data_IF_146066946722
#
_entry.id   IF_146066946722
#
_cell.length_a   1.000
_cell.length_b   1.000
_cell.length_c   1.000
_cell.angle_alpha   90.00
_cell.angle_beta   90.00
_cell.angle_gamma   90.00
#
_symmetry.space_group_name_H-M   'P 1'
#
loop_
_entity.id
_entity.type
_entity.pdbx_description
1 polymer ?
#
# COMPACT_ATOMS: atom_id res chain seq x y z
N UNK A 1 -12.56 -37.41 31.61
CA UNK A 1 -13.43 -37.03 30.40
C UNK A 1 -12.47 -36.76 28.85
N UNK A 2 -12.04 -37.69 27.92
CA UNK A 2 -11.03 -37.19 27.07
C UNK A 2 -12.44 -37.11 25.72
N UNK A 3 -12.53 -36.24 25.60
CA UNK A 3 -13.38 -36.19 24.65
C UNK A 3 -12.61 -35.34 23.15
N UNK A 4 -12.51 -35.84 22.29
CA UNK A 4 -11.65 -36.01 21.07
C UNK A 4 -12.65 -34.69 20.56
N UNK A 5 -13.95 -34.88 20.74
CA UNK A 5 -14.65 -34.50 19.92
C UNK A 5 -14.95 -32.92 20.02
N UNK A 6 -15.45 -32.28 18.92
CA UNK A 6 -15.23 -30.91 18.46
C UNK A 6 -16.77 -30.54 18.95
N UNK A 7 -17.37 -29.41 19.46
CA UNK A 7 -18.75 -28.35 19.61
C UNK A 7 -19.65 -28.51 18.77
N UNK A 8 -20.97 -28.28 19.20
CA UNK A 8 -22.28 -28.11 18.32
C UNK A 8 -21.50 -26.93 17.36
N UNK A 9 -21.10 -25.77 18.28
CA UNK A 9 -20.70 -24.65 17.35
C UNK A 9 -20.01 -24.39 16.43
N UNK A 10 -18.46 -25.62 16.93
CA UNK A 10 -17.79 -25.84 15.89
C UNK A 10 -18.01 -26.43 14.70
N UNK A 11 -18.67 -27.26 14.75
CA UNK A 11 -19.57 -28.23 13.44
C UNK A 11 -20.30 -27.04 12.81
N UNK A 12 -21.02 -26.16 13.37
CA UNK A 12 -21.81 -24.93 12.76
C UNK A 12 -21.06 -24.06 12.39
N UNK A 13 -19.85 -23.97 12.50
CA UNK A 13 -18.70 -22.73 11.83
C UNK A 13 -18.43 -23.83 10.50
N UNK A 14 -18.17 -25.18 10.78
CA UNK A 14 -17.24 -26.13 9.58
C UNK A 14 -18.63 -26.13 8.56
N UNK A 15 -19.60 -25.95 8.76
CA UNK A 15 -20.67 -25.89 7.76
C UNK A 15 -20.22 -24.43 7.15
N UNK A 16 -20.48 -23.72 7.91
CA UNK A 16 -20.47 -22.13 7.33
C UNK A 16 -18.90 -22.26 6.05
N UNK A 17 -17.74 -22.55 6.95
CA UNK A 17 -16.47 -22.52 6.06
C UNK A 17 -16.59 -23.26 4.59
N UNK A 18 -17.13 -24.44 4.87
CA UNK A 18 -17.77 -25.23 3.78
C UNK A 18 -18.65 -24.42 2.47
N UNK A 19 -19.52 -23.70 2.76
CA UNK A 19 -20.49 -23.20 2.09
C UNK A 19 -19.22 -21.32 1.78
N UNK A 20 -18.13 -21.47 2.36
CA UNK A 20 -17.58 -20.18 1.91
C UNK A 20 -16.61 -20.67 1.04
N UNK A 21 -15.84 -21.39 1.22
CA UNK A 21 -14.82 -21.90 0.18
C UNK A 21 -15.87 -22.25 -1.24
N UNK A 22 -16.91 -22.53 -1.15
CA UNK A 22 -17.72 -22.76 -2.67
C UNK A 22 -18.16 -21.43 -2.97
N UNK A 23 -18.47 -20.21 -2.25
CA UNK A 23 -19.37 -19.20 -2.30
C UNK A 23 -18.35 -18.40 -3.12
N UNK A 24 -16.73 -18.19 -2.65
CA UNK A 24 -15.88 -17.82 -3.23
C UNK A 24 -15.17 -18.20 -4.20
N UNK A 25 -15.93 -19.45 -4.93
CA UNK A 25 -15.49 -19.68 -6.45
C UNK A 25 -15.96 -18.65 -7.30
N UNK A 26 -17.45 -17.99 -7.29
CA UNK A 26 -18.34 -17.18 -7.63
C UNK A 26 -17.78 -15.88 -7.94
N UNK A 27 -16.48 -15.30 -7.32
CA UNK A 27 -16.35 -14.02 -7.12
C UNK A 27 -14.77 -13.97 -7.63
N UNK A 28 -14.17 -12.57 -7.72
CA UNK A 28 -12.78 -12.49 -7.96
C UNK A 28 -11.89 -12.88 -6.57
N UNK A 29 -10.82 -13.07 -6.69
CA UNK A 29 -10.07 -13.73 -5.31
C UNK A 29 -9.23 -12.56 -4.97
N UNK A 30 -8.68 -11.88 -5.93
CA UNK A 30 -8.00 -10.76 -5.88
C UNK A 30 -7.94 -9.72 -6.81
N UNK A 31 -7.51 -8.28 -6.62
CA UNK A 31 -7.60 -7.46 -7.63
C UNK A 31 -6.50 -6.54 -7.38
N UNK A 32 -5.68 -6.06 -8.75
CA UNK A 32 -5.00 -5.11 -9.39
C UNK A 32 -5.72 -4.13 -10.06
N UNK A 33 -5.81 -2.42 -9.01
CA UNK A 33 -5.97 -1.87 -9.70
C UNK A 33 -4.74 -0.96 -10.52
N UNK A 34 -4.93 0.08 -11.67
CA UNK A 34 -3.88 0.48 -12.46
C UNK A 34 -4.53 1.64 -12.29
N UNK A 35 -3.67 3.00 -11.66
CA UNK A 35 -3.65 4.72 -12.22
C UNK A 35 -3.01 4.83 -13.25
N UNK A 36 -3.42 5.10 -13.96
CA UNK A 36 -2.03 5.45 -15.25
C UNK A 36 -3.09 7.45 -15.69
N UNK A 37 -1.83 8.04 -16.57
CA UNK A 37 -2.55 9.44 -16.93
C UNK A 37 -2.93 9.43 -18.17
N UNK A 38 -3.05 8.08 -18.85
CA UNK A 38 -3.64 7.89 -20.40
C UNK A 38 -5.79 7.34 -19.87
N UNK A 39 -5.57 6.98 -18.29
CA UNK A 39 -6.88 6.32 -18.03
C UNK A 39 -6.93 6.98 -16.90
N UNK A 40 -7.69 7.92 -16.49
CA UNK A 40 -8.40 8.73 -15.44
C UNK A 40 -9.31 8.22 -14.73
N UNK A 41 -9.86 7.30 -14.74
CA UNK A 41 -10.57 6.14 -14.64
C UNK A 41 -9.98 5.00 -13.63
N UNK A 42 -9.38 4.51 -14.28
CA UNK A 42 -8.51 3.86 -13.86
C UNK A 42 -8.39 2.23 -14.08
N UNK A 43 -7.48 1.28 -14.73
CA UNK A 43 -7.80 -0.21 -14.96
C UNK A 43 -7.54 -1.22 -13.44
N UNK A 44 -8.68 -1.94 -13.96
CA UNK A 44 -8.51 -3.11 -13.17
C UNK A 44 -8.72 -4.53 -13.83
N UNK A 45 -7.43 -5.16 -12.82
CA UNK A 45 -6.83 -6.22 -13.38
C UNK A 45 -8.38 -7.47 -12.12
N UNK A 46 -8.96 -8.49 -12.28
CA UNK A 46 -9.69 -9.13 -11.71
C UNK A 46 -9.10 -10.51 -11.73
N UNK A 47 -8.18 -11.12 -10.64
CA UNK A 47 -7.78 -12.59 -10.68
C UNK A 47 -9.04 -13.70 -9.47
N UNK A 48 -9.59 -14.17 -10.62
CA UNK A 48 -10.71 -15.33 -10.42
C UNK A 48 -9.82 -16.44 -9.89
N UNK A 49 -10.73 -17.63 -9.43
CA UNK A 49 -10.02 -18.85 -9.02
C UNK A 49 -10.11 -19.43 -10.35
N UNK A 50 -10.70 -19.28 -11.53
CA UNK A 50 -10.41 -19.90 -12.84
C UNK A 50 -9.91 -19.32 -14.03
N UNK A 51 -9.28 -17.72 -13.70
CA UNK A 51 -8.98 -17.06 -14.99
C UNK A 51 -8.87 -15.30 -14.32
N UNK A 52 -8.32 -14.58 -15.75
CA UNK A 52 -8.14 -13.35 -15.51
C UNK A 52 -9.24 -12.69 -16.02
N UNK A 53 -9.61 -11.83 -15.18
CA UNK A 53 -10.89 -10.89 -15.73
C UNK A 53 -10.41 -9.09 -15.69
N UNK A 54 -11.64 -8.29 -15.80
CA UNK A 54 -11.47 -6.67 -15.47
C UNK A 54 -10.93 -6.56 -17.30
N UNK A 55 -9.80 -5.49 -17.31
CA UNK A 55 -9.58 -4.76 -18.03
C UNK A 55 -8.29 -5.19 -19.31
N UNK A 56 -8.51 -6.10 -19.39
CA UNK A 56 -7.26 -7.67 -19.63
C UNK A 56 -6.43 -6.84 -20.98
N UNK A 57 -6.91 -6.42 -21.80
CA UNK A 57 -6.96 -6.44 -23.44
C UNK A 57 -6.35 -4.87 -23.14
N UNK A 58 -6.94 -3.87 -22.58
CA UNK A 58 -6.27 -2.86 -22.63
C UNK A 58 -4.79 -3.04 -21.65
N UNK A 59 -5.05 -3.62 -20.21
CA UNK A 59 -3.49 -4.07 -19.63
C UNK A 59 -2.65 -4.70 -20.82
N UNK A 60 -2.64 -5.69 -21.24
CA UNK A 60 -2.21 -6.04 -22.58
C UNK A 60 -1.23 -5.05 -23.81
N UNK A 61 -2.48 -4.70 -23.79
CA UNK A 61 -1.34 -3.40 -24.96
C UNK A 61 -0.88 -2.50 -24.02
N UNK A 62 -0.55 -2.12 -22.66
CA UNK A 62 0.08 -1.35 -22.24
C UNK A 62 1.87 -2.03 -21.82
N UNK A 63 1.23 -3.51 -21.20
CA UNK A 63 2.39 -4.39 -21.13
C UNK A 63 3.10 -4.66 -22.10
N UNK A 64 2.88 -4.34 -23.40
CA UNK A 64 3.51 -4.61 -24.80
C UNK A 64 4.21 -3.47 -24.94
N UNK A 65 4.16 -2.54 -24.72
CA UNK A 65 4.98 -0.87 -24.86
C UNK A 65 6.25 -1.16 -23.71
N UNK A 66 5.66 -1.52 -22.45
CA UNK A 66 6.86 -1.86 -21.38
C UNK A 66 7.91 -3.01 -21.76
N UNK A 67 7.68 -4.16 -22.59
CA UNK A 67 8.31 -5.40 -22.55
C UNK A 67 7.64 -6.22 -21.71
N UNK A 68 6.69 -5.83 -21.34
CA UNK A 68 5.97 -6.91 -20.33
C UNK A 68 4.92 -8.50 -20.93
N UNK A 69 5.23 -9.86 -20.65
CA UNK A 69 4.29 -10.46 -21.17
C UNK A 69 2.89 -10.10 -21.24
N UNK A 70 2.17 -10.54 -22.30
CA UNK A 70 0.70 -10.39 -22.13
C UNK A 70 0.22 -11.39 -21.41
N UNK A 71 -0.89 -10.83 -20.72
CA UNK A 71 -1.56 -12.08 -20.26
C UNK A 71 -2.57 -12.50 -20.41
N UNK A 72 -2.26 -13.98 -20.35
CA UNK A 72 -3.62 -15.13 -21.13
C UNK A 72 -3.94 -15.98 -19.77
N UNK A 73 -5.02 -16.45 -19.68
CA UNK A 73 -6.02 -17.71 -18.82
C UNK A 73 -4.89 -18.90 -18.60
N UNK A 74 -4.78 -19.03 -19.65
CA UNK A 74 -3.64 -20.16 -20.28
C UNK A 74 -2.57 -20.52 -19.57
N UNK A 75 -1.76 -19.53 -19.37
CA UNK A 75 -0.36 -18.98 -18.77
C UNK A 75 -0.15 -19.94 -17.28
N UNK A 76 -1.30 -19.71 -16.33
CA UNK A 76 -1.42 -19.76 -15.20
C UNK A 76 -2.08 -21.28 -15.15
N UNK A 77 -1.19 -22.81 -14.85
CA UNK A 77 -1.84 -23.25 -14.50
C UNK A 77 -2.55 -23.65 -13.35
N UNK A 78 -2.55 -22.88 -12.73
CA UNK A 78 -3.12 -22.51 -11.02
C UNK A 78 -4.58 -22.18 -11.56
N UNK A 79 -4.96 -21.54 -12.27
CA UNK A 79 -6.47 -21.62 -12.63
C UNK A 79 -7.42 -22.59 -13.07
N UNK A 80 -6.40 -23.60 -13.31
CA UNK A 80 -7.24 -24.65 -13.74
C UNK A 80 -7.10 -25.88 -12.44
N UNK A 81 -6.62 -25.49 -11.44
CA UNK A 81 -6.17 -26.73 -10.56
C UNK A 81 -7.00 -25.94 -8.99
N UNK A 82 -7.06 -24.33 -8.77
CA UNK A 82 -7.81 -23.59 -7.88
C UNK A 82 -9.28 -24.01 -7.36
N UNK A 83 -9.80 -24.24 -8.39
CA UNK A 83 -10.99 -24.32 -8.25
C UNK A 83 -11.05 -25.96 -7.56
N UNK A 84 -10.81 -27.33 -7.94
CA UNK A 84 -10.28 -28.26 -6.79
C UNK A 84 -10.11 -28.31 -5.86
N UNK A 85 -9.14 -27.44 -5.74
CA UNK A 85 -8.27 -27.19 -4.32
C UNK A 85 -9.27 -26.72 -3.27
N UNK A 86 -10.24 -25.27 -3.77
CA UNK A 86 -11.27 -25.02 -2.90
C UNK A 86 -12.77 -25.97 -2.54
N UNK A 87 -12.84 -27.22 -3.56
CA UNK A 87 -14.04 -27.81 -3.12
C UNK A 87 -13.21 -28.81 -2.72
N UNK A 88 -11.90 -29.42 -2.49
CA UNK A 88 -12.18 -30.30 -1.34
C UNK A 88 -11.32 -29.91 0.22
N UNK A 89 -11.39 -27.99 0.12
CA UNK A 89 -11.32 -28.01 1.51
C UNK A 89 -12.91 -27.99 1.81
N UNK A 90 -13.53 -27.44 0.67
CA UNK A 90 -15.35 -27.37 1.67
C UNK A 90 -15.72 -29.01 1.52
N UNK A 91 -15.01 -29.70 0.55
CA UNK A 91 -15.86 -31.08 1.07
C UNK A 91 -14.88 -31.51 2.21
N UNK A 92 -13.84 -31.34 2.92
CA UNK A 92 -12.67 -31.95 3.92
C UNK A 92 -13.38 -30.89 5.15
N UNK A 93 -14.16 -29.62 4.38
CA UNK A 93 -14.58 -29.41 6.02
C UNK A 93 -15.51 -29.67 7.03
N UNK A 94 -16.79 -30.22 5.60
CA UNK A 94 -17.97 -30.70 5.71
C UNK A 94 -17.55 -32.23 6.20
N UNK A 95 -16.51 -32.90 6.20
CA UNK A 95 -16.49 -34.34 6.47
C UNK A 95 -16.39 -33.81 7.76
N UNK A 96 -15.30 -33.29 8.58
CA UNK A 96 -14.82 -32.36 9.41
C UNK A 96 -16.27 -32.20 10.80
N UNK A 97 -17.38 -32.11 10.37
CA UNK A 97 -18.71 -31.97 11.12
C UNK A 97 -19.04 -33.27 11.54
N UNK A 98 -18.68 -34.42 11.05
CA UNK A 98 -19.65 -35.93 10.96
C UNK A 98 -17.96 -36.54 11.82
N UNK A 99 -16.39 -36.53 11.48
CA UNK A 99 -15.46 -37.06 12.12
C UNK A 99 -15.60 -36.39 13.61
N UNK A 100 -15.84 -34.84 13.54
CA UNK A 100 -15.69 -34.18 14.96
C UNK A 100 -14.98 -33.97 15.81
N UNK A 101 -13.52 -34.44 15.26
CA UNK A 101 -12.14 -35.35 16.21
C UNK A 101 -11.31 -33.50 15.70
N UNK A 102 -11.03 -33.29 16.89
CA UNK A 102 -10.31 -31.31 16.62
C UNK A 102 -8.28 -31.69 16.54
N UNK A 103 -8.40 -32.69 16.10
CA UNK A 103 -6.78 -33.00 15.28
C UNK A 103 -7.00 -33.04 13.89
N UNK A 104 -8.08 -33.22 13.38
CA UNK A 104 -8.84 -33.15 12.45
C UNK A 104 -9.16 -31.87 11.80
N UNK A 105 -9.65 -31.13 12.38
CA UNK A 105 -9.60 -29.82 12.41
C UNK A 105 -7.85 -28.98 12.37
N UNK A 106 -7.16 -29.23 13.02
CA UNK A 106 -5.96 -28.89 13.10
C UNK A 106 -5.36 -29.26 11.80
N UNK A 107 -5.30 -30.31 11.54
CA UNK A 107 -4.82 -30.66 10.35
C UNK A 107 -5.54 -29.83 8.90
N UNK A 108 -6.82 -29.53 9.28
CA UNK A 108 -7.42 -28.91 8.18
C UNK A 108 -6.96 -27.23 8.05
N UNK A 109 -7.12 -27.07 9.57
CA UNK A 109 -6.03 -25.85 9.48
C UNK A 109 -4.39 -25.10 9.12
N UNK A 110 -3.57 -26.58 9.37
CA UNK A 110 -2.51 -26.30 8.93
C UNK A 110 -1.89 -26.73 7.27
N UNK A 111 -2.87 -27.41 6.66
CA UNK A 111 -2.91 -27.92 5.15
C UNK A 111 -3.69 -26.23 4.49
N UNK A 112 -4.44 -25.63 4.81
CA UNK A 112 -4.87 -24.37 4.62
C UNK A 112 -3.88 -23.08 4.42
N UNK A 113 -3.29 -23.12 5.91
CA UNK A 113 -2.24 -22.01 6.25
C UNK A 113 -1.38 -22.15 5.20
N UNK A 114 -0.80 -23.32 4.89
CA UNK A 114 0.23 -24.03 4.04
C UNK A 114 -0.12 -23.69 2.61
N UNK A 115 -1.32 -24.12 2.56
CA UNK A 115 -1.89 -23.65 0.71
C UNK A 115 -1.80 -22.00 0.71
N UNK A 116 -2.53 -21.51 1.98
CA UNK A 116 -2.13 -19.83 1.23
C UNK A 116 -0.69 -19.33 1.56
N UNK A 117 0.07 -19.99 2.13
CA UNK A 117 1.50 -19.58 2.04
C UNK A 117 2.13 -19.56 0.27
N UNK A 118 1.90 -21.10 0.07
CA UNK A 118 1.95 -21.63 -1.51
C UNK A 118 2.01 -20.91 -2.44
N UNK A 119 0.56 -20.17 -2.23
CA UNK A 119 -0.30 -19.71 -3.52
C UNK A 119 0.11 -18.23 -3.29
N UNK A 120 0.81 -17.53 -2.14
CA UNK A 120 1.23 -16.20 -2.06
C UNK A 120 2.66 -16.18 -2.47
N UNK A 121 3.47 -17.42 -2.21
CA UNK A 121 5.09 -17.72 -3.01
C UNK A 121 4.91 -17.78 -4.83
N UNK A 122 4.16 -18.66 -5.40
CA UNK A 122 3.43 -18.94 -6.40
C UNK A 122 3.19 -17.18 -7.04
N UNK A 123 2.23 -16.45 -6.43
CA UNK A 123 1.66 -14.95 -6.84
C UNK A 123 2.59 -14.35 -7.07
N UNK A 124 3.76 -13.90 -6.25
CA UNK A 124 5.11 -13.13 -5.99
C UNK A 124 5.54 -13.48 -7.05
N UNK A 125 6.38 -14.95 -7.44
CA UNK A 125 6.99 -15.36 -8.67
C UNK A 125 6.23 -15.32 -9.79
N UNK A 126 4.94 -15.23 -9.95
CA UNK A 126 4.61 -14.89 -11.17
C UNK A 126 4.67 -13.05 -11.23
N UNK A 127 4.50 -12.13 -10.31
CA UNK A 127 5.06 -11.15 -10.28
C UNK A 127 6.28 -10.76 -10.78
N UNK A 128 7.44 -11.24 -10.14
CA UNK A 128 8.71 -11.07 -10.38
C UNK A 128 8.86 -10.96 -11.92
N UNK A 129 8.59 -12.57 -12.36
CA UNK A 129 8.56 -12.91 -13.92
C UNK A 129 8.18 -12.02 -14.48
N UNK A 130 6.66 -11.63 -14.42
CA UNK A 130 6.24 -10.46 -15.16
C UNK A 130 6.47 -9.39 -15.09
N UNK A 131 7.51 -8.79 -14.00
CA UNK A 131 8.00 -7.26 -13.71
C UNK A 131 9.49 -7.49 -14.12
N UNK A 132 10.57 -8.78 -14.34
CA UNK A 132 11.93 -8.78 -14.32
C UNK A 132 12.48 -9.04 -15.58
N UNK A 133 11.32 -9.72 -16.56
CA UNK A 133 11.84 -10.69 -17.49
C UNK A 133 11.10 -10.35 -18.72
N UNK A 134 11.42 -8.70 -18.90
CA UNK A 134 11.18 -7.89 -19.97
C UNK A 134 11.99 -8.06 -21.57
N UNK A 135 10.98 -7.68 -22.17
CA UNK A 135 11.42 -7.74 -24.03
C UNK A 135 12.79 -6.60 -24.08
N UNK A 136 13.71 -6.98 -24.43
CA UNK A 136 14.78 -5.97 -24.21
C UNK A 136 14.75 -4.50 -25.65
N UNK A 137 13.46 -5.05 -26.65
CA UNK A 137 13.09 -4.54 -28.18
C UNK A 137 11.85 -4.06 -27.71
N UNK A 138 11.13 -3.40 -26.63
CA UNK A 138 10.00 -2.67 -26.01
C UNK A 138 10.32 -1.00 -26.34
N UNK A 139 9.61 -0.44 -26.85
CA UNK A 139 9.42 0.95 -26.76
C UNK A 139 10.04 1.80 -25.58
N UNK A 140 9.25 1.55 -24.10
CA UNK A 140 9.92 2.08 -23.04
C UNK A 140 10.97 1.50 -22.36
N UNK A 141 11.96 1.79 -22.18
CA UNK A 141 13.26 0.76 -21.47
C UNK A 141 13.52 2.08 -20.94
N UNK A 142 13.43 1.71 -19.21
CA UNK A 142 14.60 2.39 -18.15
C UNK A 142 15.33 1.63 -17.67
N UNK A 143 16.60 1.51 -17.62
CA UNK A 143 17.61 0.99 -17.05
C UNK A 143 17.18 1.21 -15.78
N UNK A 144 17.71 -0.15 -15.17
CA UNK A 144 17.63 -0.75 -13.42
C UNK A 144 16.49 -0.66 -13.10
N UNK A 145 15.60 -0.56 -13.72
CA UNK A 145 13.77 -0.40 -13.34
C UNK A 145 13.03 -1.67 -13.83
N UNK A 146 12.69 -2.16 -12.51
CA UNK A 146 11.46 -3.41 -12.79
C UNK A 146 10.14 -2.80 -12.40
N UNK A 147 9.28 -3.70 -13.12
CA UNK A 147 8.07 -3.36 -13.25
C UNK A 147 6.84 -4.08 -12.48
N UNK A 148 7.17 -5.15 -11.40
CA UNK A 148 6.82 -6.09 -10.64
C UNK A 148 6.07 -4.84 -9.79
N UNK A 149 4.35 -5.69 -10.03
CA UNK A 149 3.47 -5.00 -9.10
C UNK A 149 3.19 -5.67 -7.68
N UNK A 150 3.02 -4.73 -6.79
CA UNK A 150 3.24 -5.53 -5.17
C UNK A 150 2.37 -6.45 -5.26
N UNK A 151 2.41 -7.28 -4.41
CA UNK A 151 1.37 -8.57 -3.93
C UNK A 151 0.21 -7.92 -3.04
N UNK A 152 0.92 -6.83 -2.22
CA UNK A 152 -0.21 -6.44 -1.42
C UNK A 152 0.20 -5.14 -0.71
N UNK A 153 -0.95 -4.03 -0.97
CA UNK A 153 -0.72 -3.21 -0.74
C UNK A 153 -0.70 -1.79 -2.46
N UNK A 154 0.10 -0.50 -2.31
CA UNK A 154 0.52 0.48 -3.12
C UNK A 154 1.86 0.63 -4.04
N UNK A 155 2.13 0.21 -4.96
CA UNK A 155 3.49 0.35 -5.31
C UNK A 155 3.60 1.37 -6.78
N UNK A 156 4.27 2.67 -6.74
CA UNK A 156 4.43 3.47 -7.26
C UNK A 156 5.60 2.84 -8.80
N UNK A 157 4.96 2.87 -9.97
CA UNK A 157 6.39 2.40 -11.08
C UNK A 157 6.33 3.29 -11.74
N UNK A 158 6.94 4.77 -12.09
CA UNK A 158 7.15 5.53 -12.94
C UNK A 158 6.22 6.44 -12.53
N UNK A 159 5.29 6.56 -13.82
CA UNK A 159 3.93 7.69 -14.02
C UNK A 159 2.67 6.80 -13.52
N UNK A 160 2.99 5.37 -13.29
CA UNK A 160 1.64 4.22 -12.81
C UNK A 160 1.85 4.18 -11.44
N UNK A 161 0.37 3.94 -11.20
CA UNK A 161 0.22 3.24 -9.38
C UNK A 161 -0.19 2.12 -9.68
N UNK A 162 0.19 1.05 -8.84
CA UNK A 162 -0.10 -0.35 -8.82
C UNK A 162 -0.94 -0.63 -7.06
N UNK A 163 -2.11 -1.08 -7.23
CA UNK A 163 -2.51 -0.91 -6.02
C UNK A 163 -3.18 -2.41 -6.61
N UNK A 164 -2.41 -3.30 -5.59
CA UNK A 164 -2.74 -4.81 -5.10
C UNK A 164 -4.21 -5.05 -3.78
N UNK A 165 -4.83 -5.99 -3.62
CA UNK A 165 -5.41 -6.34 -2.60
C UNK A 165 -6.65 -7.56 -2.55
N UNK A 166 -6.77 -8.13 -1.48
CA UNK A 166 -7.69 -9.45 -1.74
C UNK A 166 -9.22 -8.39 -2.27
N UNK A 167 -9.72 -9.04 -3.19
CA UNK A 167 -10.95 -9.02 -3.62
C UNK A 167 -12.14 -10.14 -2.69
N UNK A 168 -13.80 -10.09 -3.18
CA UNK A 168 -14.76 -10.91 -2.66
C UNK A 168 -13.94 -12.24 -1.73
N UNK A 169 -13.94 -12.99 -2.63
CA UNK A 169 -13.32 -13.82 -2.91
C UNK A 169 -11.83 -14.29 -2.06
N UNK A 170 -11.32 -13.09 -2.15
CA UNK A 170 -9.98 -13.78 -1.20
C UNK A 170 -10.37 -12.77 0.22
N UNK A 171 -11.23 -11.94 0.11
CA UNK A 171 -11.87 -11.85 1.85
C UNK A 171 -12.37 -12.71 2.45
N UNK A 172 -13.41 -13.89 1.78
CA UNK A 172 -14.23 -14.84 2.27
C UNK A 172 -13.05 -15.79 2.32
N UNK A 173 -12.24 -16.42 1.70
CA UNK A 173 -10.74 -17.32 2.02
C UNK A 173 -9.89 -16.84 3.53
N UNK A 174 -10.13 -15.34 3.61
CA UNK A 174 -9.36 -14.80 5.12
C UNK A 174 -10.19 -15.25 6.34
N UNK A 175 -11.66 -14.81 6.24
CA UNK A 175 -12.66 -14.86 6.68
C UNK A 175 -12.56 -16.67 7.44
N UNK A 176 -12.53 -17.29 6.15
CA UNK A 176 -12.20 -19.06 6.64
C UNK A 176 -10.97 -19.11 7.37
N UNK A 177 -9.88 -18.49 7.17
CA UNK A 177 -8.36 -19.29 8.46
C UNK A 177 -9.24 -18.12 9.61
N UNK A 178 -9.31 -17.62 10.03
CA UNK A 178 -9.73 -17.08 10.77
C UNK A 178 -10.99 -17.92 11.75
N UNK A 179 -11.81 -18.36 11.06
CA UNK A 179 -13.08 -19.06 11.90
C UNK A 179 -12.50 -20.45 11.99
N UNK A 180 -11.14 -21.19 11.51
CA UNK A 180 -10.88 -22.21 11.66
C UNK A 180 -9.82 -21.78 12.61
N UNK A 181 -9.22 -20.87 13.34
CA UNK A 181 -8.53 -20.52 14.12
C UNK A 181 -9.12 -20.15 15.16
N UNK A 182 -10.53 -19.69 14.78
CA UNK A 182 -11.61 -19.51 16.06
C UNK A 182 -11.74 -20.50 16.69
N UNK A 183 -11.96 -21.67 16.01
CA UNK A 183 -12.46 -23.40 16.20
C UNK A 183 -11.22 -23.34 17.37
N UNK A 184 -9.95 -23.67 16.67
CA UNK A 184 -8.73 -24.41 17.16
C UNK A 184 -8.73 -23.49 18.60
N UNK A 185 -9.07 -22.39 18.86
CA UNK A 185 -8.66 -21.62 19.93
C UNK A 185 -9.62 -22.29 21.42
N UNK A 186 -10.90 -22.18 21.06
CA UNK A 186 -12.08 -22.79 21.65
C UNK A 186 -11.78 -24.62 22.18
N UNK A 187 -11.16 -25.31 20.98
CA UNK A 187 -11.29 -26.65 21.19
C UNK A 187 -10.09 -27.04 21.96
N UNK A 188 -9.20 -26.44 21.80
CA UNK A 188 -7.91 -26.37 22.62
C UNK A 188 -7.90 -25.66 23.73
N UNK A 189 -8.96 -25.29 24.31
CA UNK A 189 -9.29 -24.53 25.59
C UNK A 189 -7.78 -22.93 25.48
N UNK A 190 -7.06 -22.60 24.26
CA UNK A 190 -5.70 -21.84 23.95
C UNK A 190 -6.13 -20.36 24.92
N UNK A 191 -6.69 -20.23 25.24
CA UNK A 191 -7.62 -18.65 25.80
C UNK A 191 -7.00 -19.39 27.30
N UNK A 192 -7.20 -20.33 27.89
CA UNK A 192 -7.04 -20.32 29.50
C UNK A 192 -5.48 -20.59 29.72
N UNK A 193 -5.02 -21.43 28.61
CA UNK A 193 -3.55 -21.91 28.39
C UNK A 193 -2.35 -20.02 28.40
N UNK A 194 -2.97 -18.98 27.64
CA UNK A 194 -2.31 -17.96 27.95
C UNK A 194 -2.88 -17.14 28.94
N UNK A 195 -4.04 -17.12 29.66
CA UNK A 195 -4.17 -16.59 31.20
C UNK A 195 -3.22 -17.30 32.05
N UNK A 196 -2.94 -18.10 32.11
CA UNK A 196 -1.35 -18.68 32.93
C UNK A 196 0.10 -18.17 32.24
N UNK A 197 0.06 -17.88 31.39
CA UNK A 197 1.67 -17.78 30.91
C UNK A 197 1.01 -16.15 30.51
N UNK A 198 1.29 -14.99 31.35
CA UNK A 198 0.82 -13.39 31.27
C UNK A 198 2.00 -12.84 30.46
N UNK A 199 3.30 -13.84 30.42
CA UNK A 199 3.95 -12.56 29.14
C UNK A 199 3.80 -12.76 28.01
N UNK A 200 3.02 -13.66 27.28
CA UNK A 200 2.31 -14.17 25.79
C UNK A 200 0.94 -12.93 25.57
N UNK A 201 0.43 -12.27 26.73
CA UNK A 201 -0.43 -11.28 26.46
C UNK A 201 -0.36 -10.42 26.44
N UNK A 202 0.93 -9.75 27.22
CA UNK A 202 1.48 -8.38 27.40
C UNK A 202 2.24 -8.31 26.00
N UNK A 203 3.01 -9.49 24.94
CA UNK A 203 3.50 -9.02 23.88
C UNK A 203 2.74 -9.13 23.11
N UNK A 204 1.42 -9.64 22.72
CA UNK A 204 0.58 -9.50 21.80
C UNK A 204 -0.13 -8.00 22.17
N UNK A 205 -0.32 -7.50 23.28
CA UNK A 205 -1.09 -6.23 23.32
C UNK A 205 -0.18 -4.95 22.74
N UNK A 206 1.24 -4.96 23.31
CA UNK A 206 2.19 -4.13 22.90
C UNK A 206 2.51 -3.85 21.23
N UNK A 207 1.88 -4.64 20.72
CA UNK A 207 2.23 -4.77 19.43
C UNK A 207 1.42 -3.85 18.75
N UNK A 208 0.41 -3.23 19.15
CA UNK A 208 -0.75 -2.18 18.90
C UNK A 208 -0.73 -0.88 19.20
N UNK A 209 0.53 -0.40 19.76
CA UNK A 209 0.48 0.70 20.59
C UNK A 209 1.81 1.42 19.64
N UNK A 210 2.05 1.16 18.92
CA UNK A 210 3.39 1.74 18.03
C UNK A 210 2.76 3.04 17.04
N UNK A 211 2.36 3.90 17.57
CA UNK A 211 1.37 4.85 16.81
C UNK A 211 2.57 6.77 17.38
N UNK A 212 3.47 6.29 17.54
CA UNK A 212 4.77 7.41 17.75
C UNK A 212 3.87 8.81 17.07
N UNK A 213 3.16 9.66 16.95
CA UNK A 213 3.12 10.99 16.12
C UNK A 213 4.52 11.67 16.56
N UNK A 214 5.03 11.94 15.14
CA UNK A 214 6.44 13.03 15.14
C UNK A 214 6.37 14.84 15.59
N UNK A 215 6.76 15.24 16.30
CA UNK A 215 6.93 16.33 16.78
C UNK A 215 7.63 17.26 16.07
N UNK A 216 9.02 16.50 15.35
CA UNK A 216 9.98 17.23 14.57
C UNK A 216 10.10 16.82 13.36
N UNK A 217 10.48 17.69 12.57
CA UNK A 217 10.50 17.65 11.29
C UNK A 217 11.01 16.37 10.66
N UNK A 218 11.02 15.85 9.56
CA UNK A 218 11.62 14.57 8.93
C UNK A 218 12.09 14.98 7.73
N UNK A 219 13.37 14.12 7.75
CA UNK A 219 14.06 14.39 6.10
C UNK A 219 13.44 13.83 5.09
N UNK A 220 13.41 14.84 4.25
CA UNK A 220 12.61 14.48 2.63
C UNK A 220 13.79 13.86 2.26
N UNK A 221 13.50 12.57 1.35
CA UNK A 221 14.62 11.57 0.66
C UNK A 221 13.73 12.24 -0.74
N UNK A 222 14.97 13.27 -1.28
CA UNK A 222 14.66 13.43 -2.59
C UNK A 222 14.45 12.34 -3.70
N UNK A 223 13.83 12.41 -4.95
CA UNK A 223 13.47 11.58 -5.34
C UNK A 223 12.90 9.68 -5.36
N UNK A 224 12.39 10.15 -4.00
CA UNK A 224 11.82 9.41 -3.19
C UNK A 224 10.30 9.37 -2.54
N UNK A 225 10.65 10.59 -1.50
CA UNK A 225 9.49 10.97 -0.74
C UNK A 225 8.54 11.83 -1.87
N UNK A 226 7.17 11.51 -2.00
CA UNK A 226 6.31 11.93 -2.67
C UNK A 226 5.21 13.27 -2.37
N UNK A 227 5.41 14.63 -2.70
CA UNK A 227 4.44 15.61 -2.29
C UNK A 227 3.21 14.88 -2.13
N UNK A 228 2.69 15.84 -0.91
CA UNK A 228 1.10 15.40 -0.49
C UNK A 228 0.33 15.99 -1.34
N UNK A 229 0.57 17.15 -2.48
CA UNK A 229 -0.53 17.56 -2.58
C UNK A 229 -0.21 16.77 -4.60
N UNK A 230 0.80 17.40 -5.30
CA UNK A 230 0.97 17.17 -6.85
C UNK A 230 1.07 15.87 -6.91
N UNK A 231 1.10 15.18 -6.07
CA UNK A 231 1.50 13.18 -6.25
C UNK A 231 3.16 13.07 -6.20
N UNK A 232 3.75 14.06 -7.40
CA UNK A 232 5.00 14.00 -7.85
C UNK A 232 6.26 13.50 -6.66
N UNK A 233 7.15 12.74 -7.19
CA UNK A 233 8.33 12.84 -6.00
C UNK A 233 9.12 14.15 -6.38
N UNK A 234 9.43 14.25 -4.81
CA UNK A 234 10.30 16.07 -4.36
C UNK A 234 11.47 15.46 -5.07
N UNK A 235 11.53 16.58 -5.75
CA UNK A 235 12.70 16.42 -6.54
C UNK A 235 13.42 17.87 -6.49
N UNK A 236 13.56 18.56 -5.86
CA UNK A 236 14.37 19.55 -5.63
C UNK A 236 14.35 19.67 -3.97
N UNK A 237 16.21 19.76 -3.18
CA UNK A 237 15.89 19.99 -2.37
C UNK A 237 16.17 21.49 -1.66
N UNK A 238 16.11 22.21 -2.79
CA UNK A 238 16.20 23.99 -2.24
C UNK A 238 14.71 24.27 -1.78
N UNK A 239 13.50 23.50 -1.84
CA UNK A 239 11.94 24.31 -2.35
C UNK A 239 11.28 23.34 -1.84
N UNK A 240 11.63 22.16 -1.30
CA UNK A 240 10.30 20.84 -0.14
C UNK A 240 10.02 21.71 0.78
N UNK A 241 9.13 21.44 1.63
CA UNK A 241 8.27 21.93 2.02
C UNK A 241 7.47 20.68 3.53
N UNK A 242 7.20 20.98 4.32
CA UNK A 242 6.92 20.14 5.03
C UNK A 242 5.67 20.78 6.06
N UNK A 243 4.47 20.03 6.71
CA UNK A 243 3.53 19.91 7.43
C UNK A 243 3.42 19.40 8.91
N UNK A 244 3.71 19.47 9.87
CA UNK A 244 3.29 18.74 10.49
C UNK A 244 1.84 19.03 11.72
N UNK A 245 0.87 17.94 11.70
CA UNK A 245 -0.43 18.19 12.15
C UNK A 245 -0.28 18.02 13.65
N UNK A 246 -1.45 18.47 14.34
CA UNK A 246 -1.40 18.15 16.09
C UNK A 246 -1.69 16.49 16.32
N UNK A 247 -1.77 15.43 15.59
CA UNK A 247 -1.78 14.38 15.84
C UNK A 247 -0.09 13.97 15.46
N UNK A 248 0.76 14.73 15.23
CA UNK A 248 2.10 14.08 14.42
C UNK A 248 1.91 13.56 12.94
N UNK A 249 1.03 13.75 11.99
CA UNK A 249 0.90 13.03 11.29
C UNK A 249 2.10 14.65 10.13
N UNK A 250 2.79 13.92 9.35
CA UNK A 250 3.53 14.71 8.41
C UNK A 250 3.27 14.19 6.86
N UNK A 251 3.35 15.93 6.21
CA UNK A 251 2.37 15.98 5.19
C UNK A 251 4.10 16.46 4.12
N UNK A 252 4.45 16.17 3.54
CA UNK A 252 5.51 16.37 2.45
C UNK A 252 5.61 17.31 1.53
N UNK A 253 6.02 17.67 0.88
CA UNK A 253 5.78 18.87 -0.61
C UNK A 253 6.84 19.32 -1.65
N UNK A 254 6.46 19.12 -2.80
CA UNK A 254 7.51 19.57 -3.71
C UNK A 254 8.11 20.82 -3.60
N UNK A 255 7.35 21.54 -3.54
CA UNK A 255 7.46 23.28 -3.20
C UNK A 255 6.42 23.65 -2.26
N UNK A 256 6.59 25.06 -1.91
CA UNK A 256 6.16 25.80 -0.91
C UNK A 256 4.64 26.22 -1.50
N UNK A 257 4.59 26.17 -2.85
CA UNK A 257 3.31 26.42 -3.40
C UNK A 257 2.00 25.49 -3.32
N UNK A 258 2.98 23.82 -3.75
CA UNK A 258 2.18 22.69 -3.57
C UNK A 258 1.59 22.83 -1.65
N UNK A 259 2.79 22.99 -0.89
CA UNK A 259 2.01 23.49 0.33
C UNK A 259 0.97 24.34 0.51
N UNK A 260 1.02 25.51 0.27
CA UNK A 260 -0.24 26.51 0.37
C UNK A 260 -1.57 25.71 -0.20
N UNK A 261 -1.53 25.65 -1.81
CA UNK A 261 -2.57 24.87 -2.23
C UNK A 261 -2.70 23.50 -1.69
N UNK A 262 -2.73 22.58 -1.05
CA UNK A 262 -2.86 21.76 -0.31
C UNK A 262 -3.81 22.28 1.27
N UNK A 263 -3.33 22.99 1.73
CA UNK A 263 -3.93 23.61 2.75
C UNK A 263 -5.26 24.54 2.49
N UNK A 264 -5.60 25.00 1.45
CA UNK A 264 -6.60 25.47 1.14
C UNK A 264 -7.86 24.29 0.66
N UNK A 265 -6.87 23.40 -0.37
CA UNK A 265 -7.93 22.19 -1.13
C UNK A 265 -8.41 21.62 0.72
N UNK A 266 -7.72 21.51 1.53
CA UNK A 266 -8.07 19.88 2.36
C UNK A 266 -8.29 20.74 3.83
N UNK A 267 -8.72 19.78 4.61
CA UNK A 267 -9.37 20.44 6.01
C UNK A 267 -7.76 19.74 6.85
N UNK A 268 -6.92 20.53 6.73
CA UNK A 268 -5.67 20.04 8.24
C UNK A 268 -5.68 20.90 8.59
N UNK A 269 -5.45 19.97 10.06
CA UNK A 269 -5.29 20.26 11.27
C UNK A 269 -4.18 20.95 11.50
N UNK A 270 -3.04 21.40 11.11
CA UNK A 270 -1.81 21.96 11.29
C UNK A 270 -1.48 22.56 12.41
N UNK A 271 -0.31 21.95 12.52
CA UNK A 271 0.57 22.64 13.84
C UNK A 271 1.53 23.17 13.65
N UNK A 272 2.28 22.61 12.69
CA UNK A 272 3.85 23.56 12.94
C UNK A 272 4.15 23.15 10.70
N UNK A 273 5.15 24.42 10.45
CA UNK A 273 5.46 24.51 9.12
C UNK A 273 6.79 24.38 8.69
N UNK A 274 7.18 23.92 7.84
CA UNK A 274 8.47 23.87 7.49
C UNK A 274 8.58 23.94 6.53
N UNK A 275 9.92 25.00 6.01
CA UNK A 275 10.35 25.06 4.31
C UNK A 275 11.57 24.61 4.52
N UNK A 276 12.36 24.44 2.80
CA UNK A 276 13.50 24.14 3.11
C UNK A 276 14.18 25.69 2.82
N UNK A 277 15.34 25.50 3.45
CA UNK A 277 16.41 26.91 3.39
C UNK A 277 17.15 26.75 2.07
N UNK A 278 16.65 27.65 0.90
CA UNK A 278 17.05 27.75 -0.98
C UNK A 278 18.92 27.59 -0.54
N UNK A 279 19.21 28.09 0.47
CA UNK A 279 20.55 28.10 0.64
C UNK A 279 21.57 27.32 1.33
N UNK A 280 21.32 26.37 1.92
CA UNK A 280 21.53 25.02 2.22
C UNK A 280 20.72 24.04 1.88
N UNK A 281 21.49 23.23 0.83
CA UNK A 281 20.47 22.23 -0.23
C UNK A 281 19.86 20.98 0.88
N UNK A 282 18.95 21.04 1.19
CA UNK A 282 17.83 19.74 1.83
C UNK A 282 17.77 19.60 3.34
N UNK A 283 17.97 20.88 3.79
CA UNK A 283 17.93 21.69 5.55
C UNK A 283 16.30 22.48 5.57
N UNK A 284 15.46 21.60 6.98
CA UNK A 284 14.46 22.37 6.86
C UNK A 284 14.56 23.44 7.55
N UNK A 285 13.73 24.40 7.78
CA UNK A 285 13.96 25.90 8.68
C UNK A 285 12.41 25.81 9.00
N UNK A 286 11.78 26.39 10.10
CA UNK A 286 10.62 26.66 10.07
C UNK A 286 9.95 27.87 9.97
N UNK A 287 8.78 27.71 8.93
CA UNK A 287 8.16 28.21 7.85
C UNK A 287 8.16 29.67 8.18
N UNK A 288 7.14 30.16 9.19
CA UNK A 288 6.92 31.17 10.15
C UNK A 288 8.06 32.31 10.43
N UNK A 289 9.35 31.74 10.29
CA UNK A 289 10.78 32.85 10.70
C UNK A 289 11.70 32.75 9.58
N UNK A 290 11.03 32.11 8.50
CA UNK A 290 12.03 31.99 7.57
C UNK A 290 11.94 33.54 6.39
N UNK A 291 12.57 33.85 5.93
CA UNK A 291 12.57 35.14 4.42
C UNK A 291 12.51 34.43 3.30
N UNK A 292 11.51 35.03 2.72
CA UNK A 292 10.80 34.30 1.31
C UNK A 292 11.02 35.80 0.33
N UNK A 293 11.79 35.07 -0.68
CA UNK A 293 11.75 36.05 -2.06
C UNK A 293 10.17 35.76 -2.92
N UNK A 294 10.14 36.12 -3.98
CA UNK A 294 9.02 35.55 -5.22
C UNK A 294 9.79 36.46 -6.15
N UNK A 295 9.85 35.57 -7.41
CA UNK A 295 10.42 36.26 -9.19
C UNK A 295 10.96 35.18 -9.70
N UNK A 296 10.47 35.66 -10.99
CA UNK A 296 10.28 34.18 -12.29
C UNK A 296 11.52 33.87 -12.50
N UNK A 297 12.41 34.68 -11.80
CA UNK A 297 14.22 33.74 -12.04
C UNK A 297 14.40 32.52 -11.33
N UNK A 298 13.15 32.63 -10.21
CA UNK A 298 13.45 30.97 -9.05
C UNK A 298 12.19 30.34 -10.02
N UNK A 299 13.50 28.89 -10.37
CA UNK A 299 12.80 27.99 -11.64
C UNK A 299 12.50 26.73 -10.43
N UNK A 300 11.15 26.51 -9.16
CA UNK A 300 10.58 25.81 -8.33
C UNK A 300 9.98 24.70 -9.20
N UNK A 301 10.34 23.63 -8.69
CA UNK A 301 9.36 22.36 -9.90
C UNK A 301 8.02 22.37 -10.10
N UNK A 302 7.29 22.69 -9.23
CA UNK A 302 5.73 23.21 -9.38
C UNK A 302 5.61 24.74 -9.81
N UNK A 303 6.61 26.04 -10.43
CA UNK A 303 6.50 27.03 -11.12
C UNK A 303 5.57 27.97 -9.92
N UNK A 304 5.86 27.74 -8.65
CA UNK A 304 5.69 29.09 -7.53
C UNK A 304 6.84 29.96 -7.42
N UNK A 305 7.60 29.53 -8.04
CA UNK A 305 8.86 31.03 -8.00
C UNK A 305 9.32 31.57 -7.07
N UNK A 306 9.05 30.33 -5.59
CA UNK A 306 9.41 31.01 -4.19
C UNK A 306 10.72 30.08 -3.49
N UNK A 307 11.29 31.18 -3.02
CA UNK A 307 12.51 30.81 -2.03
C UNK A 307 12.26 30.97 -0.87
N UNK A 308 13.25 30.37 -0.09
CA UNK A 308 12.96 30.56 1.81
C UNK A 308 14.32 30.34 2.30
N UNK A 309 14.94 31.31 2.87
CA UNK A 309 16.22 31.39 3.74
C UNK A 309 16.02 31.86 5.49
N UNK A 310 16.76 31.12 5.59
CA UNK A 310 17.05 31.09 7.42
C UNK A 310 17.46 32.68 7.58
N UNK A 311 18.36 33.05 6.95
CA UNK A 311 18.74 34.61 7.01
C UNK A 311 18.46 35.45 6.12
N UNK A 312 17.85 36.83 6.46
CA UNK A 312 17.53 37.55 6.03
C UNK A 312 18.63 38.77 4.90
N UNK A 313 19.73 38.23 5.28
CA UNK A 313 20.84 38.64 4.62
C UNK A 313 21.14 37.86 3.77
N UNK A 314 21.28 36.73 3.41
CA UNK A 314 21.33 36.04 2.40
C UNK A 314 20.30 36.05 1.10
N UNK A 315 19.05 36.55 2.68
CA UNK A 315 17.87 36.51 1.16
C UNK A 315 18.02 37.41 0.02
N UNK A 316 18.77 38.55 1.27
CA UNK A 316 18.34 40.19 0.29
C UNK A 316 19.91 39.96 -0.57
N UNK A 317 20.63 39.02 -0.57
CA UNK A 317 21.72 39.28 -1.19
C UNK A 317 21.37 38.36 -2.93
N UNK A 318 20.47 37.22 -2.38
CA UNK A 318 19.90 36.62 -3.29
C UNK A 318 18.14 36.99 -4.51
N UNK A 319 17.90 37.63 -4.09
CA UNK A 319 16.80 39.17 -3.92
C UNK A 319 17.24 39.97 -5.19
N UNK A 320 18.57 41.08 -4.77
CA UNK A 320 19.47 41.59 -6.01
C UNK A 320 19.75 40.83 -7.17
N UNK A 321 19.90 39.42 -6.95
CA UNK A 321 20.68 38.39 -7.81
C UNK A 321 19.64 38.02 -8.98
N UNK A 322 18.26 37.85 -7.93
CA UNK A 322 17.26 36.86 -9.29
C UNK A 322 16.16 37.79 -9.34
N UNK A 323 16.44 39.53 -9.18
CA UNK A 323 15.38 40.19 -9.55
C UNK A 323 13.85 39.83 -8.96
N UNK A 324 13.90 39.81 -7.61
CA UNK A 324 12.94 39.27 -7.36
C UNK A 324 12.83 40.42 -5.97
N UNK A 325 11.12 40.11 -5.64
CA UNK A 325 10.39 40.76 -4.29
C UNK A 325 10.49 39.92 -3.21
N UNK A 326 10.92 40.58 -2.09
CA UNK A 326 10.38 40.07 -0.71
C UNK A 326 8.81 40.00 -0.76
N UNK A 327 8.72 38.82 -0.22
CA UNK A 327 7.14 38.66 0.29
C UNK A 327 7.34 38.11 1.91
N UNK A 328 6.24 37.91 2.26
CA UNK A 328 5.70 37.65 3.66
C UNK A 328 5.35 35.80 3.59
N UNK A 329 5.28 35.17 5.00
CA UNK A 329 4.70 33.50 5.01
C UNK A 329 3.40 33.97 5.12
N UNK A 330 2.73 35.16 5.15
CA UNK A 330 0.82 35.25 4.92
C UNK A 330 0.49 35.49 3.30
N UNK A 331 1.88 35.48 2.32
CA UNK A 331 1.71 36.07 0.72
C UNK A 331 1.50 34.79 0.49
N UNK A 332 2.35 33.94 1.03
CA UNK A 332 3.01 32.44 0.78
C UNK A 332 1.53 31.57 1.22
N UNK A 333 1.13 31.27 2.01
CA UNK A 333 0.23 30.73 2.26
C UNK A 333 -1.14 31.40 2.27
N UNK A 334 -1.61 32.34 1.18
CA UNK A 334 -2.84 33.23 0.62
C UNK A 334 -2.08 33.57 -0.59
N UNK A 335 -1.38 32.85 -1.84
CA UNK A 335 -1.07 33.68 -2.89
C UNK A 335 -1.93 34.18 -3.96
#
# INVERSE_FOLDING_TARGET
MNTSKITVFSRIILVLISGLFIFSLSFPMWQIELEAPQYPEGLILKLHADKIGGDVEIINGLNHYIGMKTLHTEDFIEFKILPYIMLFFSFMSLLMVFVAKRKGVLLLFVTFILFGILAGVDFYRWNYEYGHNLDPSAAIIVPGMAYQPPLIGYKQLLNFGAYSIPDIGGWMLITVGLLLGIILVKEFNLLKRFKKNKIALVLLSMGFMSSCGSTEPESIKLNVDQCSFCKMSISDGRFGAEIITKKGRVYKFDDVACLSNYVHENTVDAEKFYVHDYATENTLIPAETAYYINGTQISSPMRGNTAAFASEKIATDYMNKLDSKSITWNDVLNP
#
